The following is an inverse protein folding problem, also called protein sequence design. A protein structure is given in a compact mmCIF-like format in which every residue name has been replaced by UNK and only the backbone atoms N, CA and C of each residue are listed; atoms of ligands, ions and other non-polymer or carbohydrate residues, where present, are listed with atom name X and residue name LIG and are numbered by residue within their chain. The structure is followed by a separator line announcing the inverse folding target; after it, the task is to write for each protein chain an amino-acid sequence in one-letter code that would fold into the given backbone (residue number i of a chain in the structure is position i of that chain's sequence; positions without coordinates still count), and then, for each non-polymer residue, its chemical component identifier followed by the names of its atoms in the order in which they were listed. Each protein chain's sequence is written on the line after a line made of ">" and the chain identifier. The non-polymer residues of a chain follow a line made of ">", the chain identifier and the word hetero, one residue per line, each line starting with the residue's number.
data_IF_606220872527
#
_entry.id   IF_606220872527
#
_cell.length_a   1.000
_cell.length_b   1.000
_cell.length_c   1.000
_cell.angle_alpha   90.00
_cell.angle_beta   90.00
_cell.angle_gamma   90.00
#
_symmetry.space_group_name_H-M   'P 1'
#
loop_
_entity.id
_entity.type
_entity.pdbx_description
1 polymer ?
#
# COMPACT_ATOMS: atom_id res chain seq x y z
N UNK A 1 -22.08 -54.62 -2.01
CA UNK A 1 -23.46 -53.74 -1.47
C UNK A 1 -23.22 -53.28 0.13
N UNK A 2 -23.26 -54.03 1.04
CA UNK A 2 -23.31 -53.55 2.54
C UNK A 2 -21.76 -52.90 2.58
N UNK A 3 -20.18 -53.61 2.49
CA UNK A 3 -19.26 -52.60 2.29
C UNK A 3 -19.47 -51.38 1.52
N UNK A 4 -19.85 -50.96 0.67
CA UNK A 4 -20.28 -49.68 -0.23
C UNK A 4 -21.06 -48.62 0.79
N UNK A 5 -22.00 -49.30 1.72
CA UNK A 5 -22.58 -48.16 1.85
C UNK A 5 -22.13 -47.94 3.33
N UNK A 6 -21.20 -48.64 4.03
CA UNK A 6 -20.26 -48.51 5.04
C UNK A 6 -19.66 -47.42 4.33
N UNK A 7 -18.78 -47.39 3.50
CA UNK A 7 -17.89 -46.36 3.07
C UNK A 7 -18.25 -45.09 2.71
N UNK A 8 -19.85 -44.89 2.10
CA UNK A 8 -20.53 -43.79 1.72
C UNK A 8 -20.75 -43.24 3.19
N UNK A 9 -21.47 -44.10 4.34
CA UNK A 9 -22.02 -43.38 5.62
C UNK A 9 -21.14 -42.62 6.24
N UNK A 10 -19.86 -43.56 6.04
CA UNK A 10 -18.28 -42.79 6.46
C UNK A 10 -17.81 -41.47 5.89
N UNK A 11 -17.72 -41.52 4.68
CA UNK A 11 -17.25 -40.30 3.71
C UNK A 11 -18.51 -39.47 4.32
N UNK A 12 -19.38 -39.66 4.30
CA UNK A 12 -20.77 -38.52 4.57
C UNK A 12 -20.69 -37.86 6.02
N UNK A 13 -20.56 -38.75 6.92
CA UNK A 13 -20.27 -38.42 8.02
C UNK A 13 -18.65 -37.57 8.51
N UNK A 14 -17.72 -38.18 7.56
CA UNK A 14 -16.51 -36.86 7.73
C UNK A 14 -16.83 -35.59 6.96
N UNK A 15 -17.61 -35.36 5.76
CA UNK A 15 -18.12 -34.46 5.26
C UNK A 15 -18.73 -33.53 5.62
N UNK A 16 -19.70 -33.59 6.94
CA UNK A 16 -20.64 -33.04 7.81
C UNK A 16 -20.08 -32.32 9.10
N UNK A 17 -18.98 -32.60 9.42
CA UNK A 17 -18.39 -32.54 10.51
C UNK A 17 -17.08 -30.51 10.54
N UNK A 18 -17.59 -30.84 9.16
CA UNK A 18 -16.79 -29.28 9.15
C UNK A 18 -17.62 -27.72 8.60
N UNK A 19 -18.45 -27.40 9.47
CA UNK A 19 -18.93 -26.26 9.64
C UNK A 19 -19.45 -25.64 10.68
N UNK A 20 -18.51 -25.57 11.85
CA UNK A 20 -18.80 -24.73 12.57
C UNK A 20 -18.60 -23.25 12.39
N UNK A 21 -19.35 -22.82 11.84
CA UNK A 21 -20.08 -21.49 11.67
C UNK A 21 -19.70 -20.32 13.07
N UNK A 22 -18.53 -19.78 12.98
CA UNK A 22 -18.16 -18.77 13.90
C UNK A 22 -19.35 -18.21 13.84
N UNK A 23 -19.20 -18.27 15.71
CA UNK A 23 -20.65 -17.75 16.49
C UNK A 23 -19.91 -16.30 16.97
N UNK A 24 -20.37 -15.15 16.76
CA UNK A 24 -20.97 -14.16 17.17
C UNK A 24 -19.28 -13.84 17.95
N UNK A 25 -18.40 -12.57 17.81
CA UNK A 25 -16.78 -12.44 18.13
C UNK A 25 -17.57 -11.99 19.44
N UNK A 26 -17.20 -12.89 20.48
CA UNK A 26 -17.38 -12.06 21.80
C UNK A 26 -16.02 -11.88 22.53
N UNK A 27 -16.33 -10.48 22.51
CA UNK A 27 -15.00 -9.83 22.60
C UNK A 27 -14.50 -10.11 24.58
N UNK A 28 -13.73 -10.38 24.82
CA UNK A 28 -13.29 -11.08 26.23
C UNK A 28 -12.69 -9.90 26.94
N UNK A 29 -11.80 -8.78 26.26
CA UNK A 29 -12.00 -7.28 26.83
C UNK A 29 -12.82 -6.72 26.90
N UNK A 30 -13.25 -6.72 28.49
CA UNK A 30 -14.69 -5.71 28.56
C UNK A 30 -14.44 -4.65 30.05
N UNK A 31 -15.04 -3.40 29.94
CA UNK A 31 -14.51 -2.46 30.88
C UNK A 31 -15.36 -3.01 31.85
N UNK A 32 -14.39 -2.94 32.77
CA UNK A 32 -14.86 -3.31 34.32
C UNK A 32 -16.09 -2.86 35.12
N UNK A 33 -17.32 -2.80 35.54
CA UNK A 33 -17.81 -1.85 36.64
C UNK A 33 -17.39 -1.43 37.70
N UNK A 34 -16.43 -1.84 37.97
CA UNK A 34 -15.52 -1.45 39.60
C UNK A 34 -13.86 -1.42 38.54
N UNK A 35 -12.71 -0.28 38.46
CA UNK A 35 -11.97 -0.24 38.27
C UNK A 35 -11.35 -1.06 38.68
N UNK A 36 -9.81 -1.58 38.41
CA UNK A 36 -8.90 -2.19 38.90
C UNK A 36 -8.46 -1.15 40.11
N UNK A 37 -7.97 -1.53 41.06
CA UNK A 37 -7.79 -0.76 42.62
C UNK A 37 -5.91 -1.56 42.88
N UNK A 38 -5.91 -2.42 42.20
CA UNK A 38 -4.87 -3.20 42.43
C UNK A 38 -3.43 -3.73 41.56
N UNK A 39 -2.24 -4.14 41.86
CA UNK A 39 -1.79 -3.62 40.63
C UNK A 39 -1.55 -4.92 40.01
N UNK A 40 -1.98 -6.51 40.40
CA UNK A 40 -2.39 -7.67 40.04
C UNK A 40 -3.25 -7.69 39.02
N UNK A 41 -4.51 -6.87 39.25
CA UNK A 41 -5.67 -6.68 38.66
C UNK A 41 -5.81 -5.77 37.52
N UNK A 42 -4.82 -4.66 37.79
CA UNK A 42 -4.27 -4.34 36.51
C UNK A 42 -3.47 -4.65 35.54
N UNK A 43 -2.47 -5.39 35.71
CA UNK A 43 -1.50 -6.66 34.77
C UNK A 43 -2.34 -7.18 34.30
N UNK A 44 -3.74 -7.97 34.95
CA UNK A 44 -4.62 -9.25 34.25
C UNK A 44 -5.00 -8.21 33.41
N UNK A 45 -6.14 -6.94 33.58
CA UNK A 45 -6.51 -6.44 32.38
C UNK A 45 -5.48 -6.07 31.39
N UNK A 46 -4.40 -5.71 31.50
CA UNK A 46 -3.58 -5.16 30.44
C UNK A 46 -3.63 -6.85 29.53
N UNK A 47 -2.96 -7.56 30.37
CA UNK A 47 -2.83 -9.10 29.74
C UNK A 47 -4.09 -9.37 28.73
N UNK A 48 -5.84 -9.30 29.32
CA UNK A 48 -6.46 -9.99 28.52
C UNK A 48 -7.18 -8.80 27.17
N UNK A 49 -6.74 -7.34 27.67
CA UNK A 49 -7.28 -6.66 26.31
C UNK A 49 -5.90 -6.58 25.42
N UNK A 50 -4.58 -6.79 26.08
CA UNK A 50 -3.67 -6.72 24.70
C UNK A 50 -3.67 -7.97 23.95
N UNK A 51 -4.14 -9.23 24.59
CA UNK A 51 -4.70 -10.10 24.11
C UNK A 51 -5.45 -10.51 22.77
N UNK A 52 -7.05 -9.66 23.52
CA UNK A 52 -8.12 -9.64 22.63
C UNK A 52 -7.90 -8.68 22.02
N UNK A 53 -6.88 -7.68 21.40
CA UNK A 53 -7.05 -6.51 20.27
C UNK A 53 -6.19 -7.67 19.89
N UNK A 54 -4.39 -8.38 19.73
CA UNK A 54 -3.96 -8.86 19.00
C UNK A 54 -4.64 -10.07 18.04
N UNK A 55 -5.74 -11.02 18.87
CA UNK A 55 -6.11 -11.77 18.16
C UNK A 55 -7.30 -11.10 17.15
N UNK A 56 -7.72 -10.17 17.32
CA UNK A 56 -9.32 -9.85 16.59
C UNK A 56 -8.27 -8.91 15.49
N UNK A 57 -7.03 -8.28 15.80
CA UNK A 57 -6.38 -7.99 14.39
C UNK A 57 -5.78 -8.56 13.76
N UNK A 58 -5.50 -10.19 14.10
CA UNK A 58 -5.21 -10.78 13.23
C UNK A 58 -6.13 -11.52 12.22
N UNK A 59 -7.50 -12.11 13.18
CA UNK A 59 -8.19 -12.12 12.71
C UNK A 59 -9.06 -10.85 11.44
N UNK A 60 -8.96 -9.84 11.52
CA UNK A 60 -9.43 -9.08 10.85
C UNK A 60 -8.74 -8.39 9.99
N UNK A 61 -7.43 -9.36 9.36
CA UNK A 61 -6.61 -8.43 8.71
C UNK A 61 -6.95 -8.62 7.26
N UNK A 62 -7.85 -9.32 6.18
CA UNK A 62 -8.71 -9.67 5.01
C UNK A 62 -9.87 -9.58 5.19
N UNK A 63 -10.75 -8.89 4.70
CA UNK A 63 -10.31 -7.70 4.65
C UNK A 63 -9.90 -6.57 5.49
N UNK A 64 -9.11 -6.23 5.26
CA UNK A 64 -8.79 -4.82 6.36
C UNK A 64 -9.97 -4.51 7.70
N UNK A 65 -9.74 -4.91 8.46
CA UNK A 65 -10.94 -3.75 9.60
C UNK A 65 -10.65 -4.13 10.87
N UNK A 66 -9.15 -3.57 11.04
CA UNK A 66 -8.84 -3.39 12.87
C UNK A 66 -9.02 -2.29 13.18
N UNK A 67 -8.98 -1.55 12.73
CA UNK A 67 -9.71 0.12 12.96
C UNK A 67 -10.79 0.12 13.22
N UNK A 68 -11.60 -0.29 12.84
CA UNK A 68 -13.08 -0.50 12.87
C UNK A 68 -13.93 -1.69 13.14
N UNK A 69 -13.17 -2.50 13.63
CA UNK A 69 -13.81 -3.72 14.66
C UNK A 69 -14.21 -3.08 15.92
N UNK A 70 -15.14 -3.52 16.12
CA UNK A 70 -15.91 -2.61 17.53
C UNK A 70 -14.52 -3.57 18.96
N UNK A 71 -14.09 -4.86 18.87
CA UNK A 71 -13.45 -5.39 19.71
C UNK A 71 -11.86 -4.54 19.41
N UNK A 72 -11.56 -4.95 18.50
CA UNK A 72 -9.99 -4.33 18.64
C UNK A 72 -10.03 -2.72 18.97
N UNK A 73 -10.95 -1.70 18.50
CA UNK A 73 -11.14 -0.40 19.54
C UNK A 73 -11.37 -0.90 20.67
N UNK A 74 -12.33 -1.69 21.14
CA UNK A 74 -12.32 -1.27 22.53
C UNK A 74 -11.15 -2.18 23.77
N UNK A 75 -10.28 -2.95 22.85
CA UNK A 75 -9.30 -3.52 23.33
C UNK A 75 -7.88 -2.80 23.47
N UNK A 76 -8.24 -2.02 22.58
CA UNK A 76 -7.00 -1.06 22.57
C UNK A 76 -7.36 0.35 23.63
N UNK A 77 -8.42 0.56 23.30
CA UNK A 77 -8.61 1.51 24.23
C UNK A 77 -8.79 1.23 25.93
N UNK A 78 -9.05 0.09 26.09
CA UNK A 78 -8.82 -0.51 27.39
C UNK A 78 -7.77 -0.81 28.28
N UNK A 79 -6.96 -1.08 26.98
CA UNK A 79 -5.39 -1.51 27.25
C UNK A 79 -4.50 -0.16 27.48
N UNK A 80 -4.52 0.84 26.78
CA UNK A 80 -4.15 2.26 27.03
C UNK A 80 -4.80 2.76 28.69
N UNK A 81 -6.25 2.54 28.47
CA UNK A 81 -6.64 3.11 30.04
C UNK A 81 -5.77 2.35 31.00
N UNK A 82 -5.78 0.85 31.55
CA UNK A 82 -5.23 0.44 32.00
C UNK A 82 -3.74 0.58 32.74
N UNK A 83 -3.36 0.67 31.23
CA UNK A 83 -1.69 0.80 31.46
C UNK A 83 -1.61 2.46 32.01
N UNK A 84 -2.13 2.98 31.70
CA UNK A 84 -1.73 4.76 32.29
C UNK A 84 -2.13 4.52 33.57
N UNK A 85 -3.60 4.15 34.48
CA UNK A 85 -3.51 3.71 35.67
C UNK A 85 -2.17 3.49 36.25
N UNK A 86 -1.45 1.78 35.98
CA UNK A 86 -0.04 1.66 36.37
C UNK A 86 0.74 2.88 37.10
N UNK A 87 0.96 4.36 36.28
CA UNK A 87 1.24 5.02 36.60
C UNK A 87 1.05 5.71 38.22
N UNK A 88 -0.17 5.90 38.44
CA UNK A 88 -1.23 6.50 39.44
C UNK A 88 -1.65 5.77 40.99
N UNK A 89 -1.79 4.03 40.64
CA UNK A 89 -2.28 3.13 41.40
C UNK A 89 -1.21 2.71 42.12
N UNK A 90 -1.52 2.71 43.46
CA UNK A 90 -0.47 2.40 44.23
C UNK A 90 0.17 1.08 44.59
N UNK A 91 0.94 0.12 44.90
CA UNK A 91 0.97 -1.16 45.44
C UNK A 91 0.79 -1.16 46.99
N UNK A 92 -0.06 -2.03 47.30
CA UNK A 92 -0.27 -2.37 48.77
C UNK A 92 0.45 -3.17 49.48
N UNK A 93 1.49 -3.91 48.79
CA UNK A 93 2.23 -4.99 49.31
C UNK A 93 3.40 -4.03 49.67
N UNK A 94 4.35 -2.99 48.68
CA UNK A 94 5.84 -2.25 48.76
C UNK A 94 5.73 -1.14 49.03
N UNK A 95 4.85 -0.80 50.57
CA UNK A 95 4.94 0.98 51.42
C UNK A 95 4.57 1.61 50.40
N UNK A 96 3.86 1.91 49.48
CA UNK A 96 3.16 2.78 48.83
C UNK A 96 4.06 3.43 47.37
N UNK A 97 4.91 2.24 47.00
CA UNK A 97 4.93 2.14 45.65
C UNK A 97 4.16 2.44 44.21
N UNK A 98 4.18 2.78 43.21
CA UNK A 98 3.60 2.79 41.95
C UNK A 98 3.47 1.64 41.67
N UNK A 99 2.53 0.97 41.33
CA UNK A 99 2.20 -0.29 40.26
C UNK A 99 3.51 -0.19 38.71
N UNK A 100 3.57 1.01 38.30
CA UNK A 100 4.55 0.86 37.29
C UNK A 100 6.11 0.64 38.27
N UNK A 101 6.24 1.10 38.89
CA UNK A 101 7.77 0.21 39.71
C UNK A 101 7.75 -0.72 40.22
N UNK A 102 6.42 -1.16 40.70
CA UNK A 102 6.54 -2.71 40.64
C UNK A 102 6.26 -3.53 39.62
N UNK A 103 5.62 -3.14 38.39
CA UNK A 103 5.58 -4.40 37.16
C UNK A 103 6.47 -3.87 36.28
N UNK A 104 6.97 -2.82 36.10
CA UNK A 104 7.65 -2.29 34.78
C UNK A 104 9.49 -1.95 35.28
N UNK A 105 9.71 -1.76 36.43
CA UNK A 105 10.80 -1.46 36.39
C UNK A 105 11.70 -2.18 37.58
N UNK A 106 11.51 -4.11 37.37
CA UNK A 106 11.35 -4.85 37.94
C UNK A 106 12.94 -5.55 37.08
N UNK A 107 12.54 -6.15 35.86
CA UNK A 107 13.26 -6.74 34.75
C UNK A 107 13.45 -5.77 33.65
N UNK A 108 15.11 -6.31 33.33
CA UNK A 108 15.86 -5.30 32.40
C UNK A 108 14.78 -5.52 31.13
N UNK A 109 13.84 -6.62 31.06
CA UNK A 109 13.07 -6.73 29.84
C UNK A 109 11.75 -6.56 30.21
N UNK A 110 11.31 -5.64 29.99
CA UNK A 110 9.78 -4.99 30.53
C UNK A 110 8.84 -5.47 29.35
N UNK A 111 7.90 -6.24 29.51
CA UNK A 111 7.24 -7.55 28.84
C UNK A 111 6.12 -6.70 28.60
N UNK A 112 5.26 -5.83 29.24
CA UNK A 112 4.45 -5.00 29.72
C UNK A 112 4.38 -4.01 28.99
N UNK A 113 5.41 -3.33 28.67
CA UNK A 113 5.82 -2.08 28.02
C UNK A 113 5.62 -2.06 26.79
N UNK A 114 6.55 -3.44 26.48
CA UNK A 114 7.19 -3.60 25.15
C UNK A 114 5.64 -4.05 24.31
N UNK A 115 4.70 -5.01 24.73
CA UNK A 115 3.54 -5.27 24.13
C UNK A 115 2.57 -4.20 24.28
N UNK A 116 2.14 -3.60 25.11
CA UNK A 116 1.40 -2.31 24.94
C UNK A 116 1.93 -1.26 23.64
N UNK A 117 3.18 -1.01 23.71
CA UNK A 117 3.97 -0.03 22.99
C UNK A 117 4.00 -0.98 21.29
N UNK A 118 3.73 -2.14 21.24
CA UNK A 118 3.38 -2.68 20.12
C UNK A 118 1.84 -2.76 19.61
N UNK A 119 1.11 -2.81 20.68
CA UNK A 119 -0.78 -2.34 20.49
C UNK A 119 -0.67 -0.82 19.91
N UNK A 120 -0.08 -0.25 20.77
CA UNK A 120 0.28 1.26 20.32
C UNK A 120 0.77 1.80 18.77
N UNK A 121 1.71 1.17 18.88
CA UNK A 121 2.31 1.38 16.97
C UNK A 121 1.35 0.69 15.86
N UNK A 122 0.49 -0.89 16.24
CA UNK A 122 -0.27 -0.87 15.19
C UNK A 122 -1.57 -0.41 14.58
N UNK A 123 -1.83 0.18 16.58
CA UNK A 123 -2.94 1.59 16.52
C UNK A 123 -2.52 2.88 15.27
N UNK A 124 -1.31 3.92 15.91
CA UNK A 124 -1.05 4.90 15.19
C UNK A 124 -0.46 4.39 13.84
N UNK A 125 0.41 3.35 13.46
CA UNK A 125 0.62 3.15 11.69
C UNK A 125 -0.78 3.09 10.92
N UNK A 126 -1.67 2.42 11.69
CA UNK A 126 -2.70 2.57 10.87
C UNK A 126 -4.08 4.13 10.67
N UNK A 127 -3.25 4.55 11.43
CA UNK A 127 -3.82 5.85 11.46
C UNK A 127 -5.53 5.75 11.88
N UNK A 128 -5.38 4.83 12.98
CA UNK A 128 -6.78 4.00 13.47
C UNK A 128 -7.76 5.59 14.31
N UNK A 129 -7.18 6.64 14.86
CA UNK A 129 -7.66 7.90 15.09
C UNK A 129 -8.08 8.63 14.16
N UNK A 130 -7.91 8.49 12.80
CA UNK A 130 -9.08 9.53 12.11
C UNK A 130 -9.85 8.83 11.05
N UNK A 131 -10.14 7.37 12.09
CA UNK A 131 -11.67 6.49 12.03
C UNK A 131 -12.68 7.21 12.62
N UNK A 132 -12.29 7.64 13.32
CA UNK A 132 -13.28 8.40 14.22
C UNK A 132 -13.19 9.77 14.94
N UNK A 133 -14.31 10.42 15.56
CA UNK A 133 -14.42 11.71 15.93
C UNK A 133 -13.55 12.06 17.54
N UNK A 134 -12.61 12.85 16.95
CA UNK A 134 -11.63 13.60 18.03
C UNK A 134 -12.63 14.05 19.32
N UNK A 135 -13.76 14.80 19.22
CA UNK A 135 -14.45 15.26 19.57
C UNK A 135 -15.19 14.35 20.93
N UNK A 136 -15.11 12.80 20.60
CA UNK A 136 -16.24 11.95 21.91
C UNK A 136 -15.68 11.59 22.47
N UNK A 137 -14.59 11.67 23.18
CA UNK A 137 -13.87 10.77 24.21
C UNK A 137 -14.11 8.98 23.78
N UNK A 138 -14.18 8.21 24.83
CA UNK A 138 -14.04 7.27 24.90
C UNK A 138 -15.15 6.43 24.01
N UNK A 139 -15.65 7.07 23.30
CA UNK A 139 -17.10 6.44 22.95
C UNK A 139 -16.72 5.96 21.35
N UNK A 140 -16.68 4.69 20.79
CA UNK A 140 -17.02 3.99 19.42
C UNK A 140 -17.89 4.83 18.87
N UNK A 141 -17.53 5.87 17.81
CA UNK A 141 -18.19 6.43 16.93
C UNK A 141 -17.92 7.27 15.86
N UNK A 142 -18.01 6.65 14.42
CA UNK A 142 -16.93 6.72 13.94
C UNK A 142 -16.98 8.28 13.63
N UNK A 143 -16.05 8.71 12.53
CA UNK A 143 -16.12 9.86 12.03
C UNK A 143 -17.05 10.65 10.83
N UNK A 144 -17.54 11.54 10.45
CA UNK A 144 -18.49 11.44 9.61
C UNK A 144 -18.27 11.39 7.99
N UNK A 145 -16.78 11.32 8.31
CA UNK A 145 -16.17 10.92 6.97
C UNK A 145 -16.12 9.35 6.63
N UNK A 146 -15.69 8.80 7.66
CA UNK A 146 -15.89 7.29 7.85
C UNK A 146 -16.97 6.44 7.33
N UNK A 147 -18.32 7.20 7.97
CA UNK A 147 -19.64 7.02 7.88
C UNK A 147 -20.22 7.07 6.66
N UNK A 148 -19.68 8.33 6.31
CA UNK A 148 -20.70 9.05 4.47
C UNK A 148 -19.35 7.63 3.78
N UNK A 149 -18.34 7.44 3.86
CA UNK A 149 -17.59 6.24 3.48
C UNK A 149 -18.33 4.74 2.96
N UNK A 150 -18.52 4.52 4.48
CA UNK A 150 -19.11 3.24 4.23
C UNK A 150 -20.44 2.72 3.55
N UNK A 151 -21.49 4.47 3.60
CA UNK A 151 -22.65 4.48 3.30
C UNK A 151 -22.31 4.47 1.19
N UNK A 152 -21.38 4.81 0.84
CA UNK A 152 -20.90 4.98 -0.51
C UNK A 152 -20.53 3.28 -1.10
N UNK A 153 -19.68 3.07 -0.39
CA UNK A 153 -19.26 1.71 -0.08
C UNK A 153 -20.47 0.32 -0.37
N UNK A 154 -21.35 0.67 0.52
CA UNK A 154 -22.50 0.17 0.77
C UNK A 154 -23.24 -0.03 -0.07
N UNK A 155 -23.87 0.81 -0.85
CA UNK A 155 -24.31 1.45 -2.04
C UNK A 155 -23.69 0.35 -3.27
N UNK A 156 -22.26 1.10 -3.39
CA UNK A 156 -21.63 0.45 -4.80
C UNK A 156 -21.90 -1.43 -3.74
N UNK A 157 -21.94 -1.88 -3.22
CA UNK A 157 -21.72 -3.24 -3.05
C UNK A 157 -23.28 -3.63 -3.36
N UNK A 158 -24.16 -3.47 -3.42
CA UNK A 158 -25.51 -3.27 -3.25
C UNK A 158 -25.85 -3.06 -4.89
N UNK A 159 -25.11 -2.27 -5.52
CA UNK A 159 -25.60 -2.31 -7.07
C UNK A 159 -24.42 -3.66 -7.51
N UNK A 160 -23.14 -4.26 -7.21
CA UNK A 160 -22.76 -5.16 -7.61
C UNK A 160 -23.15 -6.62 -7.17
N UNK A 161 -24.39 -6.41 -6.55
CA UNK A 161 -24.69 -7.84 -6.01
C UNK A 161 -26.21 -7.91 -6.52
N UNK A 162 -26.93 -7.15 -6.83
CA UNK A 162 -28.31 -6.88 -7.63
C UNK A 162 -28.11 -7.55 -9.38
N UNK A 163 -26.71 -6.79 -9.45
CA UNK A 163 -26.52 -6.88 -11.30
C UNK A 163 -26.15 -9.01 -11.38
N UNK A 164 -25.10 -8.72 -10.39
CA UNK A 164 -24.82 -10.67 -10.14
C UNK A 164 -26.06 -11.48 -10.15
N UNK A 165 -27.20 -10.83 -9.24
CA UNK A 165 -28.69 -11.93 -8.64
C UNK A 165 -29.17 -11.99 -10.18
N UNK A 166 -29.57 -10.79 -10.80
CA UNK A 166 -29.87 -10.83 -12.25
C UNK A 166 -29.14 -11.60 -13.34
N UNK A 167 -28.22 -11.85 -13.17
CA UNK A 167 -27.09 -12.83 -14.40
C UNK A 167 -26.66 -11.68 -15.20
N UNK A 168 -26.75 -10.27 -15.20
CA UNK A 168 -26.10 -9.35 -15.64
C UNK A 168 -24.60 -9.94 -16.36
N UNK A 169 -23.96 -9.31 -17.22
CA UNK A 169 -23.31 -9.80 -18.10
C UNK A 169 -22.26 -8.18 -17.50
N UNK A 170 -21.06 -8.56 -16.96
CA UNK A 170 -19.98 -7.45 -16.66
C UNK A 170 -20.35 -6.12 -17.72
N UNK A 171 -20.41 -5.85 -18.79
CA UNK A 171 -20.89 -4.53 -19.46
C UNK A 171 -22.13 -4.15 -19.03
N UNK A 172 -23.23 -4.75 -18.75
CA UNK A 172 -24.47 -4.10 -18.15
C UNK A 172 -24.34 -3.57 -16.56
N UNK A 173 -23.54 -4.47 -15.75
CA UNK A 173 -22.64 -4.46 -14.37
C UNK A 173 -22.28 -2.73 -14.58
N UNK A 174 -21.14 -2.68 -15.03
CA UNK A 174 -20.07 -1.88 -15.18
C UNK A 174 -21.11 -0.50 -15.76
N UNK A 175 -22.20 -0.33 -16.83
CA UNK A 175 -22.57 0.81 -16.86
C UNK A 175 -23.77 0.92 -15.43
N UNK A 176 -24.21 -0.09 -15.52
CA UNK A 176 -25.21 0.21 -14.67
C UNK A 176 -24.82 0.65 -13.22
N UNK A 177 -23.79 0.24 -12.74
CA UNK A 177 -23.02 0.62 -11.34
C UNK A 177 -21.92 1.30 -11.54
N UNK A 178 -21.52 2.02 -12.61
CA UNK A 178 -20.36 3.15 -12.59
C UNK A 178 -20.88 4.01 -11.74
N UNK A 179 -22.08 5.14 -11.69
CA UNK A 179 -22.20 5.98 -10.89
C UNK A 179 -21.84 5.91 -9.14
N UNK A 180 -21.91 4.53 -9.11
CA UNK A 180 -22.19 4.59 -7.55
C UNK A 180 -20.28 4.26 -7.09
N UNK A 181 -19.68 3.60 -8.04
CA UNK A 181 -18.17 3.59 -8.15
C UNK A 181 -17.78 5.00 -8.20
N UNK A 182 -18.10 5.70 -9.31
CA UNK A 182 -17.66 6.97 -9.24
C UNK A 182 -17.97 7.84 -7.86
N UNK A 183 -18.90 7.94 -7.23
CA UNK A 183 -19.36 8.31 -5.83
C UNK A 183 -18.02 8.24 -4.85
N UNK A 184 -18.11 6.86 -4.45
CA UNK A 184 -17.26 6.19 -3.73
C UNK A 184 -15.64 6.87 -3.86
N UNK A 185 -15.15 6.73 -5.17
CA UNK A 185 -13.78 7.11 -5.69
C UNK A 185 -13.86 8.28 -5.75
N UNK A 186 -14.75 8.98 -5.98
CA UNK A 186 -14.45 10.67 -5.72
C UNK A 186 -14.31 11.37 -4.52
N UNK A 187 -14.97 10.13 -3.69
CA UNK A 187 -15.21 10.71 -2.28
C UNK A 187 -14.16 10.07 -1.43
N UNK A 188 -13.29 9.05 -1.91
CA UNK A 188 -12.04 8.67 -1.26
C UNK A 188 -10.82 9.92 -1.57
N UNK A 189 -11.27 10.48 -2.49
CA UNK A 189 -9.82 11.39 -3.23
C UNK A 189 -10.35 12.71 -2.56
N UNK A 190 -11.18 12.97 -1.91
CA UNK A 190 -11.89 13.96 -1.29
C UNK A 190 -11.33 14.27 0.18
N UNK A 191 -11.56 12.94 0.76
CA UNK A 191 -11.24 12.67 2.06
C UNK A 191 -9.29 12.80 1.64
N UNK A 192 -8.62 12.20 0.74
CA UNK A 192 -7.28 12.09 0.79
C UNK A 192 -6.69 13.23 0.53
N UNK A 193 -7.38 14.38 0.02
CA UNK A 193 -7.27 15.74 -0.50
C UNK A 193 -7.27 16.35 0.85
N UNK A 194 -8.55 16.25 1.98
CA UNK A 194 -8.75 17.11 2.86
C UNK A 194 -7.89 16.94 4.24
N UNK A 195 -6.90 15.52 4.14
CA UNK A 195 -6.87 14.44 5.39
C UNK A 195 -5.36 14.92 5.13
N UNK A 196 -4.55 15.67 4.14
CA UNK A 196 -2.93 15.37 3.82
C UNK A 196 -2.49 13.90 4.09
N UNK A 197 -3.26 13.36 3.47
CA UNK A 197 -3.04 11.64 3.18
C UNK A 197 -2.81 11.05 4.39
N UNK A 198 -3.38 11.42 5.25
CA UNK A 198 -3.38 10.49 6.64
C UNK A 198 -5.02 10.03 6.58
N UNK A 199 -5.17 8.86 6.14
CA UNK A 199 -6.34 8.45 5.69
C UNK A 199 -6.68 7.30 6.84
N UNK A 200 -7.62 6.89 7.43
CA UNK A 200 -7.85 5.36 8.25
C UNK A 200 -7.64 4.37 7.22
N UNK A 201 -6.53 3.43 7.58
CA UNK A 201 -6.36 2.65 6.54
C UNK A 201 -7.56 1.11 6.45
N UNK A 202 -8.34 1.43 7.39
CA UNK A 202 -9.29 0.32 6.39
C UNK A 202 -10.10 1.22 5.31
N UNK A 203 -10.46 1.97 5.70
CA UNK A 203 -10.58 3.25 4.27
C UNK A 203 -9.96 3.19 3.28
N UNK A 204 -8.75 2.64 3.10
CA UNK A 204 -7.80 2.91 2.22
C UNK A 204 -7.61 1.11 1.54
N UNK A 205 -7.49 0.38 2.14
CA UNK A 205 -7.59 -0.95 2.10
C UNK A 205 -8.86 -1.52 1.65
N UNK A 206 -10.13 -1.42 1.83
CA UNK A 206 -11.43 -0.98 1.09
C UNK A 206 -11.41 -0.67 -0.34
N UNK A 207 -10.81 0.81 -0.15
CA UNK A 207 -10.91 1.72 -1.51
C UNK A 207 -9.71 0.68 -2.41
N UNK A 208 -8.78 0.14 -2.07
CA UNK A 208 -7.88 -0.48 -3.11
C UNK A 208 -8.34 -1.89 -3.41
N UNK A 209 -9.56 -2.68 -2.97
CA UNK A 209 -10.01 -3.66 -3.08
C UNK A 209 -11.37 -3.56 -3.95
N UNK A 210 -12.05 -2.26 -3.92
CA UNK A 210 -13.07 -1.85 -4.34
C UNK A 210 -12.96 -1.55 -6.20
N UNK A 211 -11.19 -0.54 -6.00
CA UNK A 211 -10.58 -0.78 -7.34
C UNK A 211 -10.33 -2.06 -8.14
N UNK A 212 -9.87 -2.66 -7.15
CA UNK A 212 -9.16 -4.28 -7.83
C UNK A 212 -10.15 -4.54 -8.63
N UNK A 213 -11.48 -5.04 -7.68
CA UNK A 213 -12.82 -5.64 -8.05
C UNK A 213 -13.30 -5.25 -9.04
N UNK A 214 -13.41 -3.43 -9.60
CA UNK A 214 -14.05 -2.93 -10.74
C UNK A 214 -12.76 -3.31 -11.51
N UNK A 215 -11.92 -3.21 -11.44
CA UNK A 215 -10.88 -3.55 -12.73
C UNK A 215 -10.53 -4.61 -13.59
N UNK A 216 -10.43 -6.05 -11.92
CA UNK A 216 -9.70 -7.23 -12.31
C UNK A 216 -10.96 -8.56 -12.43
N UNK A 217 -11.84 -7.80 -11.39
CA UNK A 217 -13.11 -8.93 -10.97
C UNK A 217 -13.92 -8.71 -12.25
N UNK A 218 -14.71 -7.19 -12.06
CA UNK A 218 -15.77 -6.80 -13.12
C UNK A 218 -15.34 -6.27 -14.87
N UNK A 219 -14.27 -6.44 -14.69
CA UNK A 219 -13.32 -5.47 -16.25
C UNK A 219 -14.05 -4.43 -16.68
N UNK A 220 -14.53 -3.80 -15.93
CA UNK A 220 -14.68 -2.34 -15.86
C UNK A 220 -13.81 -1.65 -16.48
N UNK A 221 -13.08 -1.41 -17.47
CA UNK A 221 -12.04 -0.58 -18.10
C UNK A 221 -12.86 0.43 -18.64
N UNK A 222 -12.37 1.70 -18.27
CA UNK A 222 -12.23 2.67 -19.34
C UNK A 222 -11.89 2.81 -20.92
N UNK A 223 -12.81 2.91 -21.42
CA UNK A 223 -12.30 2.72 -23.13
C UNK A 223 -11.29 4.01 -23.62
N UNK A 224 -10.36 3.53 -23.20
CA UNK A 224 -9.12 4.96 -23.56
C UNK A 224 -8.94 5.04 -24.79
N UNK A 225 -9.49 3.84 -26.01
CA UNK A 225 -9.53 3.71 -27.41
C UNK A 225 -9.74 4.93 -28.11
N UNK A 226 -11.03 5.64 -27.63
CA UNK A 226 -11.36 6.98 -28.39
C UNK A 226 -10.52 8.31 -27.85
N UNK A 227 -9.84 7.64 -26.65
CA UNK A 227 -8.54 9.25 -26.26
C UNK A 227 -7.28 8.86 -27.00
N UNK A 228 -6.97 7.23 -27.57
CA UNK A 228 -5.61 7.55 -28.05
C UNK A 228 -6.02 7.70 -29.81
N UNK A 229 -7.13 7.39 -30.14
CA UNK A 229 -7.46 7.78 -31.49
C UNK A 229 -7.27 9.73 -31.58
N UNK A 230 -8.21 10.38 -31.09
CA UNK A 230 -7.50 11.73 -30.60
C UNK A 230 -6.29 12.03 -30.73
N UNK A 231 -5.56 11.24 -29.88
CA UNK A 231 -3.95 11.65 -29.33
C UNK A 231 -3.52 11.13 -30.73
N UNK A 232 -3.50 10.40 -31.21
CA UNK A 232 -2.84 9.78 -32.54
C UNK A 232 -2.73 10.95 -33.86
N UNK A 233 -4.10 11.43 -34.00
CA UNK A 233 -4.91 12.17 -34.95
C UNK A 233 -3.77 13.77 -34.58
N UNK A 234 -4.04 13.93 -33.40
CA UNK A 234 -2.79 15.36 -33.21
C UNK A 234 -1.47 15.09 -33.76
N UNK A 235 -1.08 14.11 -33.17
CA UNK A 235 0.51 13.43 -33.50
C UNK A 235 0.68 13.97 -35.12
N UNK A 236 0.03 12.98 -35.63
CA UNK A 236 0.28 12.77 -37.01
C UNK A 236 -0.07 14.03 -37.75
N UNK A 237 -0.67 14.87 -37.25
CA UNK A 237 -0.67 16.32 -37.52
C UNK A 237 0.32 17.12 -37.76
N UNK A 238 0.60 17.20 -36.27
CA UNK A 238 2.18 17.55 -36.41
C UNK A 238 3.61 17.52 -36.90
N UNK A 239 3.62 16.05 -37.12
CA UNK A 239 4.48 15.35 -38.02
C UNK A 239 4.69 15.68 -39.52
N UNK A 240 2.53 15.66 -39.81
CA UNK A 240 2.49 16.16 -40.91
C UNK A 240 3.39 17.49 -41.71
N UNK A 241 3.02 18.45 -40.87
CA UNK A 241 3.54 19.97 -40.96
C UNK A 241 5.16 19.90 -40.72
N UNK A 242 5.16 19.54 -40.20
CA UNK A 242 6.82 19.17 -40.27
C UNK A 242 7.39 18.42 -41.37
N UNK A 243 6.91 17.71 -42.15
CA UNK A 243 7.07 17.26 -43.36
C UNK A 243 6.85 17.88 -44.38
N UNK A 244 5.91 18.41 -44.54
CA UNK A 244 5.57 19.08 -45.47
C UNK A 244 6.19 20.34 -45.46
N UNK A 245 6.24 21.02 -43.89
CA UNK A 245 7.76 22.01 -44.23
C UNK A 245 8.98 21.88 -44.86
N UNK A 246 9.36 20.79 -44.84
CA UNK A 246 11.07 20.17 -44.73
C UNK A 246 10.61 20.13 -46.42
N UNK A 247 9.71 19.17 -46.89
CA UNK A 247 9.16 18.69 -48.30
C UNK A 247 9.14 20.25 -48.97
N UNK A 248 8.74 21.47 -48.51
CA UNK A 248 8.59 22.57 -49.37
C UNK A 248 10.04 23.02 -49.19
N UNK A 249 10.61 23.24 -48.26
CA UNK A 249 12.42 23.77 -48.81
C UNK A 249 13.04 23.34 -49.45
N UNK A 250 13.16 21.69 -49.53
CA UNK A 250 13.69 21.09 -50.18
C UNK A 250 13.28 21.21 -51.92
N UNK A 251 12.30 21.15 -52.42
CA UNK A 251 11.58 21.43 -53.59
C UNK A 251 11.98 22.61 -53.92
N UNK A 252 11.58 24.28 -53.24
CA UNK A 252 11.77 25.33 -53.72
C UNK A 252 13.31 25.26 -53.68
N UNK A 253 14.04 24.84 -52.81
CA UNK A 253 15.56 24.81 -52.83
C UNK A 253 16.27 24.39 -53.84
N UNK A 254 15.57 23.28 -54.72
CA UNK A 254 16.41 22.62 -55.91
C UNK A 254 16.00 23.44 -56.65
N UNK A 255 14.71 24.16 -57.01
CA UNK A 255 14.41 24.72 -57.99
C UNK A 255 14.96 25.88 -58.04
N UNK A 256 15.29 26.58 -57.32
CA UNK A 256 16.47 27.88 -57.18
C UNK A 256 17.48 27.60 -57.86
N UNK A 257 18.51 26.21 -57.42
CA UNK A 257 19.47 25.73 -58.21
C UNK A 257 19.36 25.73 -59.54
N UNK A 258 17.78 25.26 -59.97
CA UNK A 258 17.88 24.90 -61.74
C UNK A 258 17.56 26.21 -62.67
N UNK A 259 17.47 27.54 -61.99
CA UNK A 259 17.13 28.68 -62.29
C UNK A 259 18.74 29.52 -62.81
N UNK A 260 19.89 29.02 -61.88
CA UNK A 260 21.09 29.37 -62.14
C UNK A 260 22.12 28.39 -62.46
N UNK A 261 22.38 27.86 -63.68
CA UNK A 261 23.13 27.52 -64.34
C UNK A 261 24.33 27.53 -64.32
N UNK A 262 24.51 29.04 -64.97
CA UNK A 262 25.60 29.83 -64.40
C UNK A 262 26.17 30.82 -63.78
N UNK A 263 27.54 30.13 -63.12
CA UNK A 263 28.41 30.50 -62.48
C UNK A 263 28.84 29.59 -61.64
N UNK A 264 29.76 28.44 -62.37
CA UNK A 264 30.54 27.53 -61.80
C UNK A 264 31.31 27.16 -63.02
N UNK A 265 31.96 27.78 -63.87
CA UNK A 265 33.16 27.57 -64.43
C UNK A 265 34.22 28.42 -64.40
N UNK A 266 34.37 29.07 -63.81
CA UNK A 266 36.31 29.33 -63.36
C UNK A 266 36.99 29.57 -61.66
N UNK A 267 37.50 28.83 -61.53
CA UNK A 267 38.85 28.49 -61.71
C UNK A 267 39.85 27.42 -61.38
N UNK A 268 39.61 26.64 -61.81
CA UNK A 268 40.99 25.11 -61.78
C UNK A 268 42.29 26.19 -62.20
N UNK A 269 42.96 26.31 -60.54
CA UNK A 269 44.24 26.94 -60.99
C UNK A 269 44.65 27.33 -60.30
N UNK A 270 45.37 26.70 -59.03
CA UNK A 270 46.26 26.50 -58.15
C UNK A 270 45.93 25.54 -57.19
N UNK A 271 46.32 23.86 -58.09
CA UNK A 271 46.77 22.72 -58.15
C UNK A 271 48.51 22.48 -57.65
N UNK A 272 49.21 23.44 -56.57
CA UNK A 272 50.41 23.69 -56.63
C UNK A 272 50.90 24.21 -55.49
N UNK A 273 50.15 24.52 -54.32
CA UNK A 273 50.17 25.12 -52.69
C UNK A 273 49.85 24.19 -51.43
N UNK A 274 49.81 23.29 -51.71
CA UNK A 274 48.98 22.39 -50.55
C UNK A 274 49.89 21.17 -50.86
N UNK A 275 50.81 21.35 -50.73
CA UNK A 275 52.45 20.17 -50.85
C UNK A 275 53.43 20.72 -50.60
N UNK A 276 53.15 21.77 -50.28
CA UNK A 276 54.97 22.33 -49.41
C UNK A 276 54.43 23.15 -47.99
N UNK A 277 53.32 22.85 -47.36
CA UNK A 277 53.09 22.99 -45.87
C UNK A 277 52.90 22.33 -44.98
N UNK A 278 53.25 20.37 -45.15
CA UNK A 278 53.28 19.73 -44.86
C UNK A 278 54.98 19.16 -44.41
N UNK A 279 55.66 20.26 -43.77
CA UNK A 279 57.12 19.67 -43.03
C UNK A 279 57.51 20.66 -42.57
N UNK A 280 57.91 20.42 -40.99
CA UNK A 280 58.18 21.73 -40.50
C UNK A 280 57.56 22.28 -39.30
N UNK A 281 57.29 21.42 -37.97
CA UNK A 281 58.14 21.15 -36.73
C UNK A 281 58.26 22.60 -36.00
N UNK A 282 57.07 22.81 -34.90
CA UNK A 282 57.45 22.68 -33.61
C UNK A 282 57.92 24.10 -32.93
N UNK A 283 57.11 24.42 -31.52
CA UNK A 283 57.01 23.64 -30.64
C UNK A 283 56.10 24.55 -29.49
N UNK A 284 55.53 23.60 -28.78
CA UNK A 284 55.48 24.17 -27.27
C UNK A 284 54.39 25.01 -26.89
N UNK A 285 53.87 25.23 -25.97
CA UNK A 285 53.11 24.75 -24.52
C UNK A 285 51.80 25.31 -24.58
N UNK A 286 51.00 24.66 -23.27
CA UNK A 286 50.24 24.63 -22.64
C UNK A 286 48.48 26.04 -22.64
N UNK A 287 47.72 25.11 -21.89
CA UNK A 287 47.25 24.71 -20.97
C UNK A 287 45.87 24.40 -21.21
N UNK A 288 45.31 23.28 -20.49
CA UNK A 288 43.82 22.36 -20.72
C UNK A 288 42.40 23.44 -20.23
N UNK A 289 41.53 23.03 -21.01
CA UNK A 289 40.25 22.75 -20.55
C UNK A 289 39.83 20.96 -21.08
N UNK A 290 39.37 20.54 -20.70
CA UNK A 290 38.96 19.32 -21.39
C UNK A 290 37.43 19.75 -21.25
N UNK A 291 36.58 18.97 -21.74
CA UNK A 291 36.01 17.63 -22.96
C UNK A 291 35.42 17.34 -22.12
N UNK A 292 33.95 17.11 -22.72
CA UNK A 292 33.50 16.31 -23.66
C UNK A 292 32.61 14.77 -22.80
N UNK A 293 30.91 14.92 -22.82
CA UNK A 293 30.88 14.33 -23.35
C UNK A 293 30.90 12.60 -23.62
N UNK A 294 29.48 12.24 -22.47
CA UNK A 294 28.96 10.80 -22.75
C UNK A 294 27.73 10.53 -21.87
N UNK A 295 26.42 10.28 -22.05
CA UNK A 295 25.62 10.18 -21.74
C UNK A 295 25.78 8.34 -21.74
N UNK A 296 24.82 7.25 -20.84
CA UNK A 296 23.30 6.72 -20.72
C UNK A 296 23.03 6.63 -19.22
N UNK A 297 21.72 6.71 -19.97
CA UNK A 297 20.52 6.61 -19.41
C UNK A 297 20.59 5.33 -18.50
N UNK A 298 20.73 4.84 -17.35
CA UNK A 298 20.47 3.61 -16.58
C UNK A 298 18.75 3.34 -16.17
N UNK A 299 18.66 2.43 -17.11
CA UNK A 299 17.11 1.38 -15.95
C UNK A 299 17.20 1.01 -15.18
N UNK A 300 16.45 1.17 -14.43
CA UNK A 300 16.35 0.21 -13.12
C UNK A 300 15.24 -0.49 -13.15
N UNK A 301 15.37 -1.83 -13.17
CA UNK A 301 14.42 -3.09 -13.58
C UNK A 301 13.28 -3.24 -12.40
N UNK A 302 12.25 -3.64 -12.55
CA UNK A 302 11.28 -4.24 -11.88
C UNK A 302 11.75 -5.69 -11.22
N UNK A 303 11.94 -6.01 -9.96
CA UNK A 303 12.17 -7.46 -9.39
C UNK A 303 10.86 -8.29 -9.31
N UNK A 304 10.48 -8.76 -9.40
CA UNK A 304 9.19 -9.51 -9.84
C UNK A 304 9.79 -10.69 -8.66
N UNK A 305 8.99 -11.15 -7.93
CA UNK A 305 9.13 -12.06 -7.30
C UNK A 305 8.68 -13.24 -7.62
N UNK A 306 8.68 -14.64 -8.16
CA UNK A 306 7.65 -15.10 -8.64
C UNK A 306 7.89 -16.27 -8.42
N UNK A 307 7.19 -16.74 -7.20
CA UNK A 307 7.73 -18.06 -6.39
C UNK A 307 6.83 -19.39 -7.21
N UNK A 308 7.67 -19.92 -7.28
CA UNK A 308 7.36 -21.16 -8.30
C UNK A 308 7.74 -22.83 -7.06
N UNK A 309 6.87 -22.89 -6.56
CA UNK A 309 7.00 -24.25 -5.70
C UNK A 309 7.60 -25.58 -6.47
N UNK A 310 8.33 -26.29 -5.97
CA UNK A 310 8.75 -27.22 -6.19
C UNK A 310 8.57 -28.33 -5.39
N UNK A 311 7.95 -29.13 -4.79
CA UNK A 311 7.87 -30.50 -4.12
C UNK A 311 9.11 -31.64 -3.79
N UNK A 312 9.71 -31.70 -3.02
CA UNK A 312 10.13 -32.87 -3.11
C UNK A 312 10.94 -33.50 -1.63
N UNK A 313 10.63 -33.95 -1.40
CA UNK A 313 10.91 -34.46 0.48
C UNK A 313 12.24 -35.46 0.23
N UNK A 314 13.04 -35.00 1.42
CA UNK A 314 13.61 -36.07 1.79
C UNK A 314 14.65 -35.69 3.30
N UNK A 315 14.74 -35.87 4.00
CA UNK A 315 15.52 -36.11 5.59
C UNK A 315 17.11 -36.21 5.30
N UNK A 316 17.75 -35.50 5.87
CA UNK A 316 18.05 -36.42 7.00
C UNK A 316 19.36 -34.85 8.30
N UNK A 317 19.83 -35.11 9.25
CA UNK A 317 20.86 -34.13 10.12
C UNK A 317 21.75 -33.54 9.86
N UNK A 318 22.39 -32.55 10.43
CA UNK A 318 22.76 -32.21 10.89
C UNK A 318 23.66 -31.11 11.47
N UNK A 319 24.14 -30.92 13.00
CA UNK A 319 24.64 -29.78 13.43
C UNK A 319 25.35 -28.24 12.34
N UNK A 320 25.46 -27.13 12.88
CA UNK A 320 26.45 -26.11 12.97
C UNK A 320 25.50 -24.81 13.53
N UNK A 321 26.42 -23.31 14.30
CA UNK A 321 26.03 -22.82 15.41
C UNK A 321 25.72 -21.53 15.42
N UNK A 322 25.54 -21.19 16.28
CA UNK A 322 25.28 -19.36 16.79
C UNK A 322 26.01 -18.48 15.83
N UNK A 323 25.51 -17.88 15.29
CA UNK A 323 25.80 -16.09 15.96
C UNK A 323 25.33 -15.21 14.28
N UNK A 324 24.58 -14.38 14.53
CA UNK A 324 24.24 -13.25 13.86
C UNK A 324 23.40 -11.90 14.35
N UNK A 325 23.96 -11.32 14.33
CA UNK A 325 23.22 -9.98 15.47
C UNK A 325 21.71 -9.55 14.99
N UNK A 326 20.93 -9.03 15.64
CA UNK A 326 19.63 -8.73 15.14
C UNK A 326 19.60 -7.20 15.37
N UNK A 327 19.86 -5.78 14.98
CA UNK A 327 20.41 -4.82 15.12
C UNK A 327 18.59 -4.13 15.54
N UNK A 328 18.67 -4.23 17.28
CA UNK A 328 17.62 -3.43 17.70
C UNK A 328 17.62 -1.97 17.75
N UNK A 329 16.00 -1.31 17.11
CA UNK A 329 16.28 0.03 17.09
C UNK A 329 16.29 0.98 18.46
N UNK A 330 16.84 1.77 18.30
CA UNK A 330 17.24 2.90 19.72
C UNK A 330 15.88 3.39 20.62
N UNK A 331 16.14 3.35 21.36
CA UNK A 331 14.65 4.37 22.67
C UNK A 331 15.30 5.59 22.56
N UNK A 332 14.39 6.11 22.39
CA UNK A 332 13.94 7.77 22.40
C UNK A 332 14.08 7.98 23.93
N UNK A 333 15.18 8.65 24.91
CA UNK A 333 15.01 9.15 26.01
C UNK A 333 13.89 10.14 25.82
N UNK A 334 12.71 10.56 26.82
CA UNK A 334 12.42 11.61 27.09
C UNK A 334 12.63 12.18 28.36
N UNK A 335 13.44 13.49 28.93
CA UNK A 335 14.03 14.10 30.15
C UNK A 335 12.05 14.46 30.71
#
# INVERSE_FOLDING_TARGET
>A
MRKIIKLCLILILFLTSSCECVKDEDCDCKESKIDPIDCMSLRNKIQICTGSFLEHAIMNNNPYAICTNNCTYESHRLTLKYYERLFIVHDNHTRNSLCADALLRQNRMNVIDSVVSYVKSIWESSNCDNCYNEATGFKHNFSRKTEEFFDFQDKYKECINTEYKNGSNNSVTCNNCQKYYQIVNSFYEQIRESSENKICFDIEDKMDKIRFDWTENHKCHVDKNASYFLFYSLAGLIVGIAITFFGVVYHFGLRKRSENPLDDEEVSQNDETLERLFEGSSEISNEELPVESSTPIEKRDIESVNSKCVDENDTDDDDLPLSGDVTVPKLISFN
#
